data_IF_568482637190
#
_entry.id   IF_568482637190
#
_cell.length_a   1.000
_cell.length_b   1.000
_cell.length_c   1.000
_cell.angle_alpha   90.00
_cell.angle_beta   90.00
_cell.angle_gamma   90.00
#
_symmetry.space_group_name_H-M   'P 1'
#
loop_
_entity.id
_entity.type
_entity.pdbx_description
1 polymer ?
#
# COMPACT_ATOMS: atom_id res chain seq x y z
N UNK A 1 -42.89 -5.66 -66.14
CA UNK A 1 -42.60 -4.60 -65.47
C UNK A 1 -42.41 -4.75 -64.31
N UNK A 2 -40.94 -4.50 -63.19
CA UNK A 2 -40.89 -4.73 -62.26
C UNK A 2 -40.93 -3.20 -61.79
N UNK A 3 -41.94 -3.26 -60.65
CA UNK A 3 -42.73 -2.27 -59.63
C UNK A 3 -41.57 -0.89 -59.29
N UNK A 4 -41.53 -0.25 -59.58
CA UNK A 4 -40.74 1.13 -59.22
C UNK A 4 -40.13 0.94 -57.90
N UNK A 5 -41.25 0.58 -56.89
CA UNK A 5 -40.99 0.04 -55.16
C UNK A 5 -39.76 -0.59 -55.26
N UNK A 6 -39.73 -1.95 -55.88
CA UNK A 6 -38.85 -3.57 -55.86
C UNK A 6 -37.76 -2.51 -56.78
N UNK A 7 -37.27 -1.60 -57.72
CA UNK A 7 -36.51 -1.02 -58.24
C UNK A 7 -35.85 -0.12 -56.97
N UNK A 8 -36.24 0.31 -56.53
CA UNK A 8 -36.10 1.43 -55.13
C UNK A 8 -35.13 0.13 -54.00
N UNK A 9 -36.43 -0.51 -53.76
CA UNK A 9 -35.66 -1.51 -52.83
C UNK A 9 -34.34 -2.63 -53.39
N UNK A 10 -34.06 -2.47 -54.29
CA UNK A 10 -32.90 -3.29 -54.70
C UNK A 10 -31.72 -2.39 -54.73
N UNK A 11 -31.82 -1.20 -55.08
CA UNK A 11 -31.08 0.12 -55.43
C UNK A 11 -30.29 -0.10 -53.77
N UNK A 12 -31.66 0.15 -52.85
CA UNK A 12 -30.89 0.89 -51.23
C UNK A 12 -30.52 -0.89 -50.59
N UNK A 13 -30.62 -1.75 -51.19
CA UNK A 13 -29.87 -3.12 -50.51
C UNK A 13 -28.86 -3.10 -51.67
N UNK A 14 -28.51 -2.56 -52.44
CA UNK A 14 -27.12 -2.75 -53.14
C UNK A 14 -26.26 -1.50 -52.05
N UNK A 15 -26.99 -0.40 -52.05
CA UNK A 15 -25.59 1.00 -51.71
C UNK A 15 -25.33 0.10 -50.28
N UNK A 16 -26.25 0.01 -49.58
CA UNK A 16 -26.36 -0.47 -48.22
C UNK A 16 -24.72 -2.45 -48.15
N UNK A 17 -24.82 -2.57 -49.14
CA UNK A 17 -23.81 -3.97 -49.09
C UNK A 17 -22.26 -3.24 -49.89
N UNK A 18 -22.11 -1.99 -50.91
CA UNK A 18 -21.40 -1.88 -50.78
C UNK A 18 -20.78 -0.92 -49.76
N UNK A 19 -21.13 0.03 -49.05
CA UNK A 19 -21.48 0.62 -48.07
C UNK A 19 -20.39 -0.03 -46.85
N UNK A 20 -20.54 -1.55 -46.36
CA UNK A 20 -20.32 -2.66 -45.45
C UNK A 20 -18.93 -3.02 -46.07
N UNK A 21 -18.95 -3.43 -47.40
CA UNK A 21 -17.91 -3.79 -48.08
C UNK A 21 -16.71 -2.73 -47.85
N UNK A 22 -17.44 -1.42 -48.26
CA UNK A 22 -16.12 -0.38 -48.05
C UNK A 22 -15.85 -0.05 -46.50
N UNK A 23 -16.44 -0.04 -45.66
CA UNK A 23 -16.27 -0.11 -44.75
C UNK A 23 -15.39 -1.23 -43.91
N UNK A 24 -15.47 -2.15 -43.91
CA UNK A 24 -15.19 -3.99 -44.15
C UNK A 24 -13.52 -3.32 -44.55
N UNK A 25 -13.36 -2.87 -45.92
CA UNK A 25 -12.11 -3.02 -46.98
C UNK A 25 -11.41 -1.58 -45.93
N UNK A 26 -11.89 -0.38 -45.31
CA UNK A 26 -11.16 0.48 -44.68
C UNK A 26 -10.53 0.06 -43.29
N UNK A 27 -11.72 -0.59 -42.83
CA UNK A 27 -10.78 -1.21 -41.79
C UNK A 27 -10.14 -2.40 -41.17
N UNK A 28 -10.19 -3.12 -42.24
CA UNK A 28 -9.02 -4.42 -42.39
C UNK A 28 -7.86 -3.80 -43.25
N UNK A 29 -7.59 -2.87 -44.07
CA UNK A 29 -6.76 -2.13 -44.82
C UNK A 29 -6.04 -1.11 -44.06
N UNK A 30 -6.55 -0.71 -43.11
CA UNK A 30 -6.32 0.34 -42.59
C UNK A 30 -5.08 0.44 -41.41
N UNK A 31 -4.57 -0.66 -41.68
CA UNK A 31 -3.46 -0.97 -40.71
C UNK A 31 -1.92 -1.36 -41.04
N UNK A 32 -1.37 -0.53 -42.16
CA UNK A 32 0.17 -1.25 -42.26
C UNK A 32 0.66 0.61 -42.71
N UNK A 33 1.21 0.09 -40.87
CA UNK A 33 2.78 0.98 -41.12
C UNK A 33 3.16 2.28 -41.37
N UNK A 34 3.75 2.82 -40.19
CA UNK A 34 3.88 4.01 -40.61
C UNK A 34 5.87 3.35 -39.17
N UNK A 35 6.54 3.00 -40.00
CA UNK A 35 7.97 3.07 -39.66
C UNK A 35 8.72 2.36 -38.54
N UNK A 36 9.25 1.08 -39.07
CA UNK A 36 10.74 1.08 -38.20
C UNK A 36 11.58 -0.01 -39.42
N UNK A 37 12.11 0.74 -40.02
CA UNK A 37 13.31 -0.10 -40.12
C UNK A 37 14.79 0.49 -41.01
N UNK A 38 15.91 0.49 -39.82
CA UNK A 38 16.88 -0.37 -39.95
C UNK A 38 17.94 0.39 -38.92
N UNK A 39 18.33 -1.39 -38.47
CA UNK A 39 19.19 -1.79 -37.49
C UNK A 39 19.92 -3.14 -38.52
N UNK A 40 21.65 -3.66 -38.33
CA UNK A 40 21.59 -4.41 -38.71
C UNK A 40 21.61 -5.79 -38.06
N UNK A 41 21.33 -6.89 -38.52
CA UNK A 41 20.89 -8.01 -37.32
C UNK A 41 22.00 -8.50 -36.74
N UNK A 42 22.07 -8.23 -35.39
CA UNK A 42 22.78 -9.04 -34.04
C UNK A 42 22.33 -10.55 -34.08
N UNK A 43 23.13 -11.85 -34.04
CA UNK A 43 22.52 -12.75 -33.38
C UNK A 43 22.27 -12.90 -32.33
N UNK A 44 21.25 -13.25 -31.64
CA UNK A 44 20.96 -13.29 -30.11
C UNK A 44 20.80 -14.89 -29.96
N UNK A 45 21.60 -15.69 -29.20
CA UNK A 45 21.51 -17.07 -28.68
C UNK A 45 19.75 -16.68 -27.61
N UNK A 46 19.15 -18.09 -28.11
CA UNK A 46 18.42 -18.56 -26.93
C UNK A 46 18.41 -18.57 -25.98
N UNK A 47 17.81 -17.71 -25.22
CA UNK A 47 17.32 -17.80 -23.89
C UNK A 47 16.69 -18.36 -23.38
N UNK A 48 16.81 -19.49 -22.31
CA UNK A 48 16.27 -20.43 -21.60
C UNK A 48 15.30 -19.80 -20.27
N UNK A 49 14.09 -19.65 -19.76
CA UNK A 49 13.45 -19.43 -19.48
C UNK A 49 13.57 -19.53 -18.05
N UNK A 50 14.31 -18.12 -17.76
CA UNK A 50 14.69 -18.02 -16.22
C UNK A 50 13.75 -17.59 -15.24
N UNK A 51 13.81 -18.31 -13.87
CA UNK A 51 12.97 -18.40 -12.92
C UNK A 51 13.26 -17.17 -12.28
N UNK A 52 12.05 -16.37 -11.85
CA UNK A 52 11.92 -15.04 -11.30
C UNK A 52 12.61 -15.62 -10.04
N UNK A 53 14.37 -15.14 -10.33
CA UNK A 53 15.05 -14.88 -9.06
C UNK A 53 14.62 -13.55 -8.56
N UNK A 54 15.20 -13.59 -7.05
CA UNK A 54 15.03 -12.03 -6.03
C UNK A 54 15.93 -11.45 -6.74
N UNK A 55 16.02 -9.97 -7.27
CA UNK A 55 16.43 -8.82 -7.33
C UNK A 55 17.18 -9.02 -5.76
N UNK A 56 18.74 -8.84 -5.39
CA UNK A 56 19.46 -9.18 -4.38
C UNK A 56 19.13 -7.62 -3.84
N UNK A 57 17.82 -7.13 -3.20
CA UNK A 57 18.18 -5.94 -2.10
C UNK A 57 19.19 -5.76 -1.68
N UNK A 58 20.42 -4.97 -2.04
CA UNK A 58 21.53 -4.47 -1.46
C UNK A 58 21.35 -3.15 -0.81
N UNK A 59 21.04 -3.37 0.62
CA UNK A 59 21.06 -2.08 1.42
C UNK A 59 22.25 -1.38 1.36
N UNK A 60 21.91 -0.47 1.20
CA UNK A 60 23.31 0.67 1.14
C UNK A 60 24.09 0.77 2.45
N UNK A 61 25.24 0.84 2.69
CA UNK A 61 25.76 0.89 3.63
C UNK A 61 25.28 1.59 4.57
N UNK A 62 24.67 1.94 6.25
CA UNK A 62 24.36 2.96 7.17
C UNK A 62 22.95 3.16 6.55
N UNK A 63 22.43 2.96 5.42
CA UNK A 63 20.92 3.40 5.67
C UNK A 63 20.20 2.85 6.10
N UNK A 64 18.88 3.50 6.75
CA UNK A 64 18.41 2.37 8.26
C UNK A 64 17.91 1.44 7.38
N UNK A 65 17.02 0.59 8.25
CA UNK A 65 16.18 -0.26 8.18
C UNK A 65 14.91 0.35 7.97
N UNK A 66 14.05 -0.64 6.50
CA UNK A 66 12.96 0.01 6.92
C UNK A 66 11.77 -1.15 7.33
N UNK A 67 11.19 -0.13 8.25
CA UNK A 67 10.54 -1.37 9.33
C UNK A 67 8.80 -1.31 9.11
N UNK A 68 8.42 -1.92 7.90
CA UNK A 68 6.77 -1.56 7.90
C UNK A 68 6.06 -2.61 8.99
N UNK A 69 4.99 -1.57 9.59
CA UNK A 69 3.92 -2.80 10.33
C UNK A 69 2.76 -2.62 9.97
N UNK A 70 1.98 -3.44 9.29
CA UNK A 70 0.87 -3.96 8.95
C UNK A 70 0.00 -4.36 10.07
N UNK A 71 -0.82 -3.60 10.76
CA UNK A 71 -1.68 -3.32 11.91
C UNK A 71 -3.32 -2.93 11.57
N UNK A 72 -3.96 -3.32 12.91
CA UNK A 72 -5.00 -3.41 13.19
C UNK A 72 -5.15 -2.24 14.37
N UNK A 73 -6.29 -1.13 14.28
CA UNK A 73 -6.71 -0.19 15.52
C UNK A 73 -6.91 -1.04 17.32
N UNK A 74 -8.11 -2.05 16.54
CA UNK A 74 -8.40 -2.52 17.78
C UNK A 74 -7.85 -3.80 18.54
N UNK A 75 -6.46 -3.83 17.47
CA UNK A 75 -6.47 -5.52 17.86
C UNK A 75 -5.18 -5.15 18.98
N UNK A 76 -5.75 -6.37 20.49
CA UNK A 76 -4.61 -5.96 21.30
C UNK A 76 -3.02 -6.25 20.91
N UNK A 77 -3.09 -7.34 20.15
CA UNK A 77 -1.81 -7.65 19.94
C UNK A 77 -0.82 -6.79 19.24
N UNK A 78 -1.78 -5.52 17.96
CA UNK A 78 -0.82 -4.67 17.20
C UNK A 78 -0.90 -3.30 18.24
N UNK A 79 -1.33 -3.49 19.47
CA UNK A 79 -1.52 -2.14 20.55
C UNK A 79 -0.08 -2.65 21.30
N UNK A 80 -0.11 -3.71 21.48
CA UNK A 80 1.13 -4.47 22.25
C UNK A 80 2.35 -4.14 21.36
N UNK A 81 2.62 -4.62 20.18
CA UNK A 81 3.74 -4.41 19.35
C UNK A 81 3.80 -3.14 19.48
N UNK A 82 3.20 -2.24 18.88
CA UNK A 82 3.43 -0.81 18.25
C UNK A 82 4.08 -0.20 20.10
N UNK A 83 3.27 -0.15 21.56
CA UNK A 83 3.54 0.74 22.20
C UNK A 83 4.96 -0.39 23.06
N UNK A 84 5.00 -1.20 22.91
CA UNK A 84 5.93 -2.52 23.80
C UNK A 84 6.82 -2.64 22.66
N UNK A 85 6.80 -2.71 21.63
CA UNK A 85 8.13 -3.21 20.79
C UNK A 85 8.56 -2.06 19.85
N UNK A 86 8.12 -1.14 19.15
CA UNK A 86 7.85 -0.54 18.15
C UNK A 86 8.59 1.24 19.04
N UNK A 87 7.63 1.58 19.61
CA UNK A 87 8.05 2.54 20.59
C UNK A 87 9.26 2.54 21.67
N UNK A 88 9.74 1.65 22.12
CA UNK A 88 11.04 1.73 22.97
C UNK A 88 12.10 1.77 21.63
N UNK A 89 12.16 0.75 21.10
CA UNK A 89 12.95 0.72 19.60
C UNK A 89 13.27 1.89 19.09
N UNK A 90 12.38 2.79 18.49
CA UNK A 90 12.42 3.91 18.00
C UNK A 90 13.13 5.04 18.97
N UNK A 91 12.79 4.70 20.16
CA UNK A 91 13.51 5.90 21.27
C UNK A 91 15.06 5.69 20.98
N UNK A 92 15.18 4.34 21.41
CA UNK A 92 16.61 3.80 21.50
C UNK A 92 17.56 3.70 19.89
N UNK A 93 16.90 3.68 18.47
CA UNK A 93 17.71 3.82 17.55
C UNK A 93 16.88 3.99 16.14
N UNK A 94 16.49 5.28 16.71
CA UNK A 94 15.80 5.82 15.57
C UNK A 94 16.78 6.29 14.49
N UNK A 95 17.75 6.50 14.86
CA UNK A 95 18.70 7.05 13.30
C UNK A 95 19.02 5.34 12.35
N UNK A 96 18.79 4.23 13.29
CA UNK A 96 18.85 2.69 12.49
C UNK A 96 17.28 2.31 11.82
N UNK A 97 16.26 3.17 11.56
CA UNK A 97 14.86 2.72 11.19
C UNK A 97 14.23 3.93 10.38
N UNK A 98 13.72 3.41 9.06
CA UNK A 98 12.76 4.14 8.59
C UNK A 98 11.39 3.25 8.92
N UNK A 99 10.34 4.07 9.49
CA UNK A 99 8.80 2.99 10.03
C UNK A 99 7.94 3.56 9.56
N UNK A 100 6.96 2.88 8.67
CA UNK A 100 6.04 2.55 7.99
C UNK A 100 4.62 1.89 9.21
N UNK A 101 3.51 2.52 8.76
CA UNK A 101 2.91 2.49 9.10
C UNK A 101 1.27 1.85 8.73
N UNK A 102 1.20 0.76 8.39
CA UNK A 102 -0.55 0.45 7.72
C UNK A 102 -1.23 -0.47 8.23
N UNK A 103 -2.02 0.85 8.85
CA UNK A 103 -3.41 0.56 9.55
C UNK A 103 -4.49 -0.16 8.46
N UNK A 104 -4.93 -1.24 8.32
CA UNK A 104 -5.97 -2.09 7.90
C UNK A 104 -6.33 -3.47 8.37
N UNK A 105 -5.15 -3.91 8.50
CA UNK A 105 -5.06 -5.31 9.08
C UNK A 105 -5.44 -6.48 8.12
N UNK A 106 -6.58 -7.21 8.46
CA UNK A 106 -7.35 -8.17 7.84
C UNK A 106 -8.66 -8.05 7.47
N UNK A 107 -9.09 -6.68 7.17
CA UNK A 107 -10.62 -5.94 6.79
C UNK A 107 -10.81 -5.99 5.49
N UNK A 108 -11.20 -6.00 5.34
CA UNK A 108 -11.95 -6.20 3.45
C UNK A 108 -12.43 -4.75 2.52
N UNK A 109 -12.44 -4.84 1.58
CA UNK A 109 -12.71 -3.57 0.90
C UNK A 109 -13.75 -4.02 -0.51
N UNK A 110 -14.25 -3.12 -0.30
CA UNK A 110 -15.53 -3.81 -1.35
C UNK A 110 -15.48 -2.07 -1.74
N UNK A 111 -15.78 -2.39 -3.65
CA UNK A 111 -16.01 -0.88 -3.79
C UNK A 111 -17.31 -1.06 -4.64
N UNK A 112 -18.16 0.20 -3.96
CA UNK A 112 -20.11 0.26 -4.49
C UNK A 112 -20.17 1.03 -5.85
N UNK A 113 -20.98 0.80 -6.52
CA UNK A 113 -21.69 1.28 -7.77
C UNK A 113 -20.97 2.75 -7.91
N UNK A 114 -21.49 3.57 -6.93
CA UNK A 114 -20.94 4.89 -7.37
C UNK A 114 -19.50 5.43 -7.04
N UNK A 115 -18.45 4.20 -6.76
CA UNK A 115 -17.26 4.38 -6.55
C UNK A 115 -16.41 4.41 -5.42
N UNK A 116 -17.46 4.93 -4.33
CA UNK A 116 -17.11 4.69 -2.95
C UNK A 116 -16.78 3.37 -2.48
N UNK A 117 -15.61 3.62 -1.34
CA UNK A 117 -15.50 2.29 -0.39
C UNK A 117 -15.94 1.93 0.78
N UNK A 118 -16.34 0.56 0.82
CA UNK A 118 -16.84 -0.09 1.99
C UNK A 118 -16.43 -0.92 2.27
N UNK A 119 -15.53 -0.83 3.93
CA UNK A 119 -14.51 -1.60 4.62
C UNK A 119 -15.56 -2.31 5.34
N UNK A 120 -15.12 -4.10 5.71
CA UNK A 120 -15.39 -4.80 7.01
C UNK A 120 -14.08 -4.96 7.52
N UNK A 121 -14.08 -4.52 8.77
CA UNK A 121 -13.02 -4.80 9.86
C UNK A 121 -13.51 -5.79 10.76
N UNK A 122 -12.40 -6.46 11.69
CA UNK A 122 -12.53 -7.65 12.05
C UNK A 122 -13.07 -7.39 13.79
N UNK A 123 -13.02 -6.64 14.21
CA UNK A 123 -13.59 -5.55 15.10
C UNK A 123 -14.39 -4.60 14.83
N UNK A 124 -15.38 -4.85 13.76
CA UNK A 124 -16.57 -4.12 13.23
C UNK A 124 -15.93 -2.73 13.47
N UNK A 125 -17.09 -1.55 12.93
CA UNK A 125 -17.37 -0.52 12.42
C UNK A 125 -16.16 0.73 12.83
N UNK A 126 -16.06 0.65 13.92
CA UNK A 126 -15.44 1.33 15.52
C UNK A 126 -13.74 1.17 14.59
N UNK A 127 -13.46 -0.14 14.12
CA UNK A 127 -11.88 -0.40 14.26
C UNK A 127 -11.46 0.53 12.81
N UNK A 128 -12.90 0.16 12.03
CA UNK A 128 -12.65 0.85 10.63
C UNK A 128 -12.23 2.46 10.26
N UNK A 129 -13.30 2.67 11.76
CA UNK A 129 -12.72 4.27 11.78
C UNK A 129 -11.55 4.25 12.15
N UNK A 130 -11.18 3.87 13.10
CA UNK A 130 -9.91 3.97 13.93
C UNK A 130 -8.96 3.83 12.83
N UNK A 131 -8.81 2.67 11.56
CA UNK A 131 -8.09 2.46 10.82
C UNK A 131 -7.77 4.00 9.98
N UNK A 132 -8.78 4.24 9.51
CA UNK A 132 -9.00 5.44 9.05
C UNK A 132 -8.29 6.98 9.80
N UNK A 133 -8.81 6.87 10.93
CA UNK A 133 -7.98 7.74 11.75
C UNK A 133 -6.62 7.50 11.53
N UNK A 134 -6.30 6.57 12.04
CA UNK A 134 -4.69 6.29 11.86
C UNK A 134 -4.27 6.65 10.58
N UNK A 135 -4.90 6.35 9.56
CA UNK A 135 -4.26 6.48 8.21
C UNK A 135 -4.17 8.05 7.82
N UNK A 136 -4.99 9.13 8.13
CA UNK A 136 -4.90 10.05 8.44
C UNK A 136 -3.93 10.99 8.78
N UNK A 137 -4.10 10.30 10.57
CA UNK A 137 -2.69 10.90 11.36
C UNK A 137 -1.54 10.48 10.73
N UNK A 138 -1.13 9.32 10.22
CA UNK A 138 0.07 9.15 9.37
C UNK A 138 0.54 9.97 8.08
N UNK A 139 -0.76 10.71 7.24
CA UNK A 139 -0.30 11.24 6.50
C UNK A 139 0.04 12.61 6.70
N UNK A 140 -0.87 13.46 7.88
CA UNK A 140 -0.72 14.80 8.48
C UNK A 140 0.68 14.98 9.02
N UNK A 141 1.32 14.34 9.59
CA UNK A 141 2.14 14.27 10.89
C UNK A 141 3.57 13.76 10.23
N UNK A 142 4.10 14.58 9.35
CA UNK A 142 5.81 14.09 8.65
C UNK A 142 6.47 13.94 9.89
N UNK A 143 6.85 14.54 11.08
CA UNK A 143 7.76 14.28 11.93
C UNK A 143 7.57 13.13 12.15
N UNK A 144 8.79 12.27 12.32
CA UNK A 144 8.75 10.58 12.79
C UNK A 144 8.14 10.25 14.41
N UNK A 145 8.82 10.80 14.96
CA UNK A 145 8.94 10.70 16.68
C UNK A 145 7.24 10.71 17.29
N UNK A 146 6.94 12.32 16.56
CA UNK A 146 5.77 12.83 16.84
C UNK A 146 4.41 12.00 16.00
N UNK A 147 5.04 11.31 15.12
CA UNK A 147 4.21 10.33 14.44
C UNK A 147 3.73 9.25 14.90
N UNK A 148 4.66 8.41 15.48
CA UNK A 148 5.07 7.43 16.38
C UNK A 148 4.33 7.66 18.01
N UNK A 149 4.45 8.50 18.14
CA UNK A 149 4.03 8.78 19.23
C UNK A 149 2.39 9.56 19.64
N UNK A 150 1.73 9.62 18.14
CA UNK A 150 0.07 9.82 18.42
C UNK A 150 0.04 9.15 17.57
N UNK A 151 0.08 8.04 16.67
CA UNK A 151 0.00 6.46 16.30
C UNK A 151 -0.54 5.49 18.22
N UNK A 152 0.56 5.60 18.80
CA UNK A 152 0.78 4.99 19.91
C UNK A 152 -0.20 5.32 21.45
N UNK A 153 -0.26 6.48 21.04
CA UNK A 153 -1.11 7.33 21.71
C UNK A 153 -3.07 7.08 21.64
N UNK A 154 -3.15 7.04 20.48
CA UNK A 154 -4.42 6.42 19.99
C UNK A 154 -4.66 5.34 19.85
N UNK A 155 -3.50 4.21 19.61
CA UNK A 155 -4.28 2.79 19.82
C UNK A 155 -4.25 1.96 21.11
N UNK A 156 -4.02 3.15 21.94
CA UNK A 156 -4.34 2.40 23.73
C UNK A 156 -5.94 3.15 24.04
N UNK A 157 -6.88 3.56 23.62
CA UNK A 157 -7.84 4.04 23.58
C UNK A 157 -8.25 4.20 22.68
N UNK A 158 -9.24 3.42 21.34
CA UNK A 158 -9.39 4.22 20.38
C UNK A 158 -11.27 3.66 19.72
N UNK A 159 -11.56 3.03 21.56
CA UNK A 159 -13.17 2.57 20.99
C UNK A 159 -14.20 3.72 20.70
N UNK A 160 -13.19 5.53 21.14
CA UNK A 160 -14.00 6.50 20.44
C UNK A 160 -12.94 7.14 19.67
N UNK A 161 -12.81 6.78 18.56
CA UNK A 161 -11.76 6.60 17.61
C UNK A 161 -11.41 8.08 17.34
N UNK A 162 -12.59 9.70 17.58
CA UNK A 162 -12.59 10.90 17.14
C UNK A 162 -11.87 10.96 18.71
N UNK A 163 -12.45 11.19 19.58
CA UNK A 163 -12.07 11.51 20.76
C UNK A 163 -10.65 11.04 21.31
N UNK A 164 -10.00 9.60 20.67
CA UNK A 164 -8.35 9.16 21.37
C UNK A 164 -7.63 10.45 19.80
N UNK A 165 -8.45 10.74 18.85
CA UNK A 165 -6.87 11.50 17.62
C UNK A 165 -7.38 12.78 18.89
N UNK A 166 -8.27 13.42 19.52
CA UNK A 166 -8.24 15.12 20.00
C UNK A 166 -7.13 14.59 21.25
N UNK A 167 -7.66 13.99 22.50
CA UNK A 167 -7.12 13.82 23.21
C UNK A 167 -5.35 13.79 23.05
N UNK A 168 -4.77 13.00 21.72
CA UNK A 168 -3.67 12.68 21.78
C UNK A 168 -2.90 13.76 20.75
N UNK A 169 -3.53 14.32 20.18
CA UNK A 169 -3.31 15.50 18.90
C UNK A 169 -3.13 16.70 20.68
N UNK A 170 -3.84 17.14 21.67
CA UNK A 170 -3.82 17.87 22.64
C UNK A 170 -2.57 17.06 23.77
N UNK A 171 -2.24 16.07 23.99
CA UNK A 171 -1.25 15.52 24.69
C UNK A 171 0.06 15.67 23.97
N UNK A 172 0.30 15.69 22.90
CA UNK A 172 1.71 15.58 21.79
C UNK A 172 1.68 16.89 21.52
N UNK A 173 1.06 18.43 21.33
CA UNK A 173 0.94 19.48 20.79
C UNK A 173 0.78 19.28 19.39
N UNK A 174 -0.04 18.26 18.62
CA UNK A 174 -0.33 18.84 17.24
C UNK A 174 -1.57 19.57 17.32
N UNK A 175 -0.91 20.62 16.29
CA UNK A 175 -1.88 21.61 15.87
C UNK A 175 -2.78 21.31 14.76
N UNK A 176 -2.13 20.27 13.94
CA UNK A 176 -3.28 19.74 12.36
C UNK A 176 -3.93 18.81 12.83
N UNK A 177 -5.06 19.19 14.49
CA UNK A 177 -6.37 18.08 14.20
C UNK A 177 -7.16 18.38 12.89
N UNK A 178 -7.68 19.52 12.59
CA UNK A 178 -8.52 19.60 12.01
C UNK A 178 -8.04 19.21 10.24
N UNK A 179 -6.69 19.28 9.63
CA UNK A 179 -6.55 18.61 8.70
C UNK A 179 -6.88 16.66 8.61
N UNK A 180 -6.69 16.32 9.78
CA UNK A 180 -6.88 15.29 10.31
C UNK A 180 -8.19 14.65 9.97
N UNK A 181 -8.92 15.72 10.92
CA UNK A 181 -10.66 15.41 10.58
C UNK A 181 -11.03 15.75 9.42
N UNK A 182 -10.44 16.68 8.70
CA UNK A 182 -11.32 16.97 7.30
C UNK A 182 -10.71 15.52 5.94
N UNK A 183 -9.78 15.23 6.56
CA UNK A 183 -9.02 13.88 5.58
C UNK A 183 -9.93 12.81 6.05
N UNK A 184 -10.62 12.59 7.15
CA UNK A 184 -11.23 11.50 7.88
C UNK A 184 -12.84 11.40 6.83
N UNK A 185 -13.30 12.76 6.97
CA UNK A 185 -14.69 13.61 6.79
C UNK A 185 -14.53 13.68 5.26
N UNK A 186 -14.05 13.02 4.50
CA UNK A 186 -13.80 13.04 2.93
C UNK A 186 -13.51 11.60 2.20
N UNK A 187 -13.62 11.61 0.99
CA UNK A 187 -13.12 10.43 0.34
C UNK A 187 -11.68 10.05 0.51
N UNK A 188 -10.68 11.16 0.92
CA UNK A 188 -9.39 11.12 0.87
C UNK A 188 -9.39 9.92 2.43
N UNK A 189 -9.57 10.33 3.14
CA UNK A 189 -9.41 8.76 4.40
C UNK A 189 -10.01 7.85 3.52
N UNK A 190 -10.93 7.65 3.28
CA UNK A 190 -11.21 6.21 2.22
C UNK A 190 -10.47 5.40 1.28
N UNK A 191 -9.46 6.23 0.38
CA UNK A 191 -8.94 6.49 -0.44
C UNK A 191 -7.48 6.13 0.30
N UNK A 192 -7.18 5.81 1.60
CA UNK A 192 -5.97 6.05 2.39
C UNK A 192 -6.09 4.52 2.90
N UNK A 193 -7.00 4.06 3.34
CA UNK A 193 -7.33 2.84 3.62
C UNK A 193 -7.77 2.04 2.80
N UNK A 194 -7.96 2.18 1.73
CA UNK A 194 -8.44 1.29 0.70
C UNK A 194 -6.53 1.17 0.31
N UNK A 195 -5.55 2.14 -0.13
CA UNK A 195 -4.20 1.76 -0.28
C UNK A 195 -3.57 0.92 0.82
N UNK A 196 -3.92 1.11 2.10
CA UNK A 196 -3.30 0.40 2.93
C UNK A 196 -3.69 -0.83 2.78
N UNK A 197 -4.65 -1.52 2.38
CA UNK A 197 -5.44 -2.78 2.33
C UNK A 197 -4.74 -2.79 1.04
N UNK A 198 -4.51 -1.92 0.17
CA UNK A 198 -3.53 -3.10 -0.98
C UNK A 198 -2.52 -3.32 -0.94
N UNK A 199 -1.33 -2.70 -0.04
CA UNK A 199 -0.79 -2.93 0.41
C UNK A 199 -0.79 -4.04 1.31
N UNK A 200 -1.41 -4.17 2.14
CA UNK A 200 -1.34 -5.20 2.70
C UNK A 200 -1.74 -6.89 1.83
N UNK A 201 -2.84 -6.38 1.21
CA UNK A 201 -2.94 -7.75 -0.15
C UNK A 201 -1.58 -7.97 -0.58
N UNK A 202 -0.73 -7.26 -0.87
CA UNK A 202 -0.10 -7.37 -1.97
C UNK A 202 1.49 -8.11 -1.16
N UNK A 203 1.19 -8.26 0.14
CA UNK A 203 2.33 -9.33 0.99
C UNK A 203 2.34 -10.64 0.49
N UNK A 204 3.42 -11.01 0.16
CA UNK A 204 3.97 -12.58 -0.17
C UNK A 204 5.11 -13.22 1.31
N UNK A 205 4.46 -14.07 1.99
CA UNK A 205 3.25 -14.92 1.72
C UNK A 205 1.87 -13.72 1.97
N UNK A 206 0.68 -14.04 1.85
CA UNK A 206 -0.41 -13.49 2.52
C UNK A 206 -0.23 -13.38 3.59
N UNK A 207 -0.63 -12.57 4.22
CA UNK A 207 -0.94 -11.99 5.88
C UNK A 207 -2.06 -13.28 6.60
N UNK A 208 -1.77 -13.65 7.57
CA UNK A 208 -2.20 -15.07 8.16
C UNK A 208 -3.02 -14.24 9.84
N UNK A 209 -1.67 -13.45 10.09
CA UNK A 209 -2.01 -12.55 11.47
C UNK A 209 -1.80 -11.13 11.00
N UNK A 210 -2.24 -10.60 12.51
CA UNK A 210 -1.76 -9.26 12.58
C UNK A 210 -1.46 -8.85 14.32
N UNK A 211 -0.08 -8.14 14.40
CA UNK A 211 0.58 -7.12 13.33
C UNK A 211 1.48 -8.48 12.98
N UNK A 212 1.59 -7.86 11.75
CA UNK A 212 2.39 -8.32 10.39
C UNK A 212 3.76 -7.21 10.19
N UNK A 213 5.04 -7.52 10.24
CA UNK A 213 6.09 -6.55 10.23
C UNK A 213 7.16 -7.72 9.09
N UNK A 214 7.63 -6.11 8.37
CA UNK A 214 8.47 -6.39 7.29
C UNK A 214 9.65 -5.70 7.68
N UNK A 215 10.64 -6.20 7.25
CA UNK A 215 11.95 -5.41 7.69
C UNK A 215 12.82 -5.50 6.26
N UNK A 216 12.79 -4.55 5.55
CA UNK A 216 13.66 -3.89 4.28
C UNK A 216 12.44 -4.93 3.19
N UNK A 217 11.08 -5.30 3.61
CA UNK A 217 10.03 -5.86 2.81
C UNK A 217 10.44 -7.41 3.09
N UNK A 218 11.66 -7.61 3.82
CA UNK A 218 10.83 -9.15 4.12
C UNK A 218 10.43 -9.38 5.05
N UNK A 219 9.04 -10.77 4.58
CA UNK A 219 8.45 -10.73 5.89
C UNK A 219 8.46 -12.67 6.65
N UNK A 220 10.02 -12.40 6.99
CA UNK A 220 9.73 -13.92 7.67
C UNK A 220 10.61 -13.59 9.62
N UNK A 221 10.38 -14.28 9.93
CA UNK A 221 11.49 -14.10 11.40
C UNK A 221 10.35 -13.80 12.10
N UNK A 222 9.29 -13.52 12.22
CA UNK A 222 7.76 -12.99 12.79
C UNK A 222 8.10 -13.17 14.28
N UNK A 223 8.62 -14.26 14.56
CA UNK A 223 8.42 -14.76 16.07
C UNK A 223 9.38 -13.92 17.08
N UNK A 224 10.67 -13.53 16.03
CA UNK A 224 11.56 -12.80 17.01
C UNK A 224 11.51 -11.85 16.99
N UNK A 225 11.04 -10.99 15.67
CA UNK A 225 10.50 -9.40 15.58
C UNK A 225 9.80 -8.60 16.40
N UNK A 226 8.47 -9.85 16.80
CA UNK A 226 7.46 -9.44 17.73
C UNK A 226 8.18 -9.41 18.57
N UNK A 227 8.93 -10.19 19.66
CA UNK A 227 9.78 -10.21 20.62
C UNK A 227 10.78 -9.27 20.98
N UNK A 228 11.58 -8.90 19.96
CA UNK A 228 12.64 -7.52 20.26
C UNK A 228 12.84 -7.25 18.89
N UNK A 229 12.14 -6.61 18.54
CA UNK A 229 12.41 -5.99 17.49
C UNK A 229 13.58 -5.10 16.85
N UNK A 230 14.26 -4.42 18.16
CA UNK A 230 15.55 -3.83 18.35
C UNK A 230 16.58 -4.06 17.62
N UNK A 231 16.96 -5.77 18.59
CA UNK A 231 17.49 -7.25 18.49
C UNK A 231 17.92 -7.35 16.77
N UNK A 232 16.62 -7.43 16.44
CA UNK A 232 16.29 -7.95 14.92
C UNK A 232 16.92 -6.61 13.82
N UNK A 233 16.72 -5.37 14.25
CA UNK A 233 17.29 -4.09 13.47
C UNK A 233 18.62 -4.23 13.48
N UNK A 234 19.08 -4.42 14.82
CA UNK A 234 20.49 -4.72 14.76
C UNK A 234 21.77 -5.59 13.82
N UNK A 235 20.90 -7.13 13.89
CA UNK A 235 21.03 -7.83 13.10
C UNK A 235 21.32 -7.38 11.51
N UNK A 236 20.14 -6.64 10.94
CA UNK A 236 19.86 -6.19 10.14
C UNK A 236 20.89 -4.47 9.62
N UNK A 237 20.83 -4.05 10.27
CA UNK A 237 21.85 -3.02 10.34
C UNK A 237 23.28 -3.20 9.97
N UNK A 238 23.75 -4.19 10.41
CA UNK A 238 25.30 -4.84 10.17
C UNK A 238 26.00 -3.66 10.88
N UNK A 239 27.13 -3.95 10.51
CA UNK A 239 28.93 -3.57 11.20
C UNK A 239 28.79 -2.03 10.56
N UNK A 240 28.24 -0.65 11.36
CA UNK A 240 28.32 0.71 10.95
C UNK A 240 28.45 1.09 12.22
N UNK A 241 29.22 2.67 12.37
CA UNK A 241 29.62 2.79 14.13
C UNK A 241 28.40 3.57 14.97
N UNK A 242 27.70 3.95 14.13
CA UNK A 242 26.10 4.00 14.13
C UNK A 242 25.07 2.45 15.08
N UNK A 243 25.39 1.84 14.41
CA UNK A 243 24.68 0.74 15.07
C UNK A 243 25.60 0.10 16.10
N UNK A 244 27.37 -0.12 15.72
CA UNK A 244 27.67 -0.45 17.11
C UNK A 244 27.45 0.00 18.34
N UNK A 245 27.27 1.57 18.34
CA UNK A 245 27.05 2.32 19.65
C UNK A 245 25.46 1.64 20.05
N UNK A 246 24.98 1.52 19.24
CA UNK A 246 23.47 1.10 20.00
C UNK A 246 23.26 -0.25 20.28
N UNK A 247 23.95 -0.64 19.35
CA UNK A 247 23.73 -2.44 19.56
C UNK A 247 24.21 -3.23 20.21
N UNK A 248 25.67 -2.60 20.64
CA UNK A 248 26.24 -3.09 21.41
C UNK A 248 25.94 -3.74 23.20
N UNK A 249 24.90 -3.43 22.70
CA UNK A 249 24.00 -3.34 24.24
C UNK A 249 22.93 -4.89 24.15
N UNK A 250 22.07 -5.52 22.84
CA UNK A 250 20.95 -5.69 22.50
C UNK A 250 21.81 -7.06 21.56
N UNK A 251 23.19 -7.52 21.44
CA UNK A 251 23.87 -9.10 20.63
C UNK A 251 23.29 -10.07 21.23
#
# INVERSE_FOLDING_TARGET
>A
MVSQTRKRILILLSVVVILFLLVRYVFFNGSLEASISSAPQLVIPQQQHESHDSQTYRRAPGAPVIVTVFYEALCPDSKHFITKQLIPAFKEASILMDTRLVPYGKASTMTNPDGTFRFDCQHGQVECEANTYHACTIEAVQEPQARLDMIACMIRDNRLPKDALHKCAKQHNIDNVDLIQKCFDSSHGSELLKLNGDLTHALRPSITFIPTITLDGYQGKQALILKNLLAEICKIAGDNEKADEICGQHS
#
